data_IF_402781481642
#
_entry.id   IF_402781481642
#
_cell.length_a   1.000
_cell.length_b   1.000
_cell.length_c   1.000
_cell.angle_alpha   90.00
_cell.angle_beta   90.00
_cell.angle_gamma   90.00
#
_symmetry.space_group_name_H-M   'P 1'
#
loop_
_entity.id
_entity.type
_entity.pdbx_description
1 polymer ?
#
# COMPACT_ATOMS: atom_id res chain seq x y z
N UNK A 1 19.45 -9.18 11.55
CA UNK A 1 19.15 -9.57 10.25
C UNK A 1 20.37 -10.00 10.37
N UNK A 2 19.44 -11.52 8.87
CA UNK A 2 20.60 -12.10 8.44
C UNK A 2 21.20 -11.56 6.83
N UNK A 3 21.93 -12.11 6.61
CA UNK A 3 23.03 -11.60 5.73
C UNK A 3 22.37 -11.08 4.28
N UNK A 4 21.10 -12.07 4.04
CA UNK A 4 20.17 -11.72 3.17
C UNK A 4 18.86 -10.30 3.25
N UNK A 5 18.75 -10.45 4.48
CA UNK A 5 17.75 -9.66 5.15
C UNK A 5 17.96 -8.18 5.57
N UNK A 6 19.21 -7.77 5.27
CA UNK A 6 20.42 -6.06 5.32
C UNK A 6 19.29 -5.47 3.69
N UNK A 7 19.22 -6.24 3.15
CA UNK A 7 18.81 -5.13 1.73
C UNK A 7 17.03 -4.84 2.16
N UNK A 8 16.78 -6.07 2.57
CA UNK A 8 15.07 -5.98 2.38
C UNK A 8 14.72 -4.71 3.48
N UNK A 9 15.66 -5.32 4.99
CA UNK A 9 15.64 -3.75 5.83
C UNK A 9 15.35 -2.49 5.62
N UNK A 10 16.90 -2.49 4.69
CA UNK A 10 17.28 -1.33 4.31
C UNK A 10 16.12 -0.40 3.36
N UNK A 11 16.33 -1.13 2.37
CA UNK A 11 14.81 -0.47 1.95
C UNK A 11 13.72 0.03 2.02
N UNK A 12 13.25 -0.98 3.10
CA UNK A 12 11.65 -0.42 3.82
C UNK A 12 12.12 0.23 4.84
N UNK A 13 13.31 0.50 5.41
CA UNK A 13 13.74 1.75 6.40
C UNK A 13 13.20 3.35 5.62
N UNK A 14 14.13 3.17 4.11
CA UNK A 14 14.10 4.43 3.28
C UNK A 14 12.46 4.46 3.02
N UNK A 15 12.02 3.83 2.56
CA UNK A 15 10.21 3.89 2.51
C UNK A 15 9.76 4.47 3.77
N UNK A 16 10.13 4.11 5.25
CA UNK A 16 9.39 4.32 6.38
C UNK A 16 9.66 5.97 6.58
N UNK A 17 10.91 6.53 6.43
CA UNK A 17 11.20 7.74 6.32
C UNK A 17 10.69 8.63 5.09
N UNK A 18 10.63 8.24 3.89
CA UNK A 18 10.02 8.75 2.77
C UNK A 18 8.33 8.43 3.74
N UNK A 19 7.77 7.57 4.08
CA UNK A 19 6.49 7.63 4.22
C UNK A 19 5.59 8.64 5.30
N UNK A 20 7.03 8.65 6.15
CA UNK A 20 6.62 9.62 7.28
C UNK A 20 6.70 10.80 6.45
N UNK A 21 7.53 11.22 6.26
CA UNK A 21 7.93 13.29 5.70
C UNK A 21 6.34 13.33 5.05
N UNK A 22 6.48 12.11 3.89
CA UNK A 22 4.95 12.04 2.81
C UNK A 22 3.71 12.47 3.59
N UNK A 23 3.56 11.69 4.49
CA UNK A 23 2.06 11.95 5.19
C UNK A 23 2.28 12.94 5.79
N UNK A 24 3.32 13.64 7.11
CA UNK A 24 3.59 15.09 7.22
C UNK A 24 2.79 16.35 6.09
N UNK A 25 3.22 16.22 4.76
CA UNK A 25 3.20 16.85 4.24
C UNK A 25 1.71 16.80 3.18
N UNK A 26 1.37 15.76 3.26
CA UNK A 26 -0.48 14.97 2.63
C UNK A 26 -1.06 15.75 3.82
N UNK A 27 -0.76 15.83 4.97
CA UNK A 27 -1.32 16.59 6.38
C UNK A 27 -1.37 18.42 6.25
N UNK A 28 -0.27 18.91 5.93
CA UNK A 28 0.21 20.09 6.19
C UNK A 28 -0.94 20.66 4.83
N UNK A 29 -1.06 19.81 3.78
CA UNK A 29 -1.80 20.26 2.52
C UNK A 29 -3.33 20.20 3.08
N UNK A 30 -4.06 19.44 3.66
CA UNK A 30 -5.31 19.19 3.90
C UNK A 30 -6.16 19.54 5.07
N UNK A 31 -5.45 19.99 6.11
CA UNK A 31 -6.10 20.43 7.00
C UNK A 31 -6.10 21.82 7.33
N UNK A 32 -5.64 23.22 6.41
CA UNK A 32 -6.18 24.40 6.26
C UNK A 32 -7.34 24.38 5.37
N UNK A 33 -7.49 23.36 4.34
CA UNK A 33 -8.77 23.55 3.60
C UNK A 33 -10.65 23.13 4.43
N UNK A 34 -10.28 22.98 5.81
CA UNK A 34 -11.78 22.49 6.37
C UNK A 34 -12.26 21.14 5.46
N UNK A 35 -11.83 20.60 4.69
CA UNK A 35 -12.52 19.02 4.01
C UNK A 35 -11.93 17.82 5.06
N UNK A 36 -13.30 17.84 5.76
CA UNK A 36 -12.40 16.92 6.32
C UNK A 36 -12.48 15.43 5.51
N UNK A 37 -13.05 14.99 4.31
CA UNK A 37 -12.90 14.10 3.37
C UNK A 37 -11.49 13.99 2.92
N UNK A 38 -10.64 14.94 2.70
CA UNK A 38 -9.74 15.15 2.27
C UNK A 38 -8.60 14.95 3.52
N UNK A 39 -8.91 15.39 4.71
CA UNK A 39 -8.02 15.20 5.87
C UNK A 39 -7.84 13.46 6.30
N UNK A 40 -9.37 13.49 6.24
CA UNK A 40 -9.88 11.25 6.63
C UNK A 40 -8.41 10.67 5.48
N UNK A 41 -8.80 11.03 4.05
CA UNK A 41 -7.91 10.34 3.04
C UNK A 41 -6.32 10.43 3.10
N UNK A 42 -5.80 12.06 3.85
CA UNK A 42 -4.83 12.10 4.08
C UNK A 42 -4.35 11.06 5.30
N UNK A 43 -4.69 10.98 6.02
CA UNK A 43 -4.61 9.95 7.07
C UNK A 43 -4.68 8.98 7.22
N UNK A 44 -5.90 8.09 6.48
CA UNK A 44 -6.04 6.84 6.12
C UNK A 44 -4.15 6.16 5.12
N UNK A 45 -4.25 6.85 4.10
CA UNK A 45 -3.05 6.73 3.11
C UNK A 45 -1.78 6.77 3.55
N UNK A 46 -1.88 7.85 4.63
CA UNK A 46 -0.27 8.10 5.48
C UNK A 46 -0.14 7.64 6.33
N UNK A 47 -0.72 7.00 7.38
CA UNK A 47 -0.62 6.11 8.37
C UNK A 47 -0.48 4.96 7.65
N UNK A 48 -1.02 4.26 6.78
CA UNK A 48 -1.19 3.09 5.97
C UNK A 48 0.18 2.79 5.39
N UNK A 49 0.70 3.79 4.64
CA UNK A 49 2.40 3.76 4.16
C UNK A 49 3.07 3.48 5.50
N UNK A 50 2.93 4.58 6.40
CA UNK A 50 3.72 4.27 7.63
C UNK A 50 4.06 2.65 8.32
N UNK A 51 2.32 2.14 8.37
CA UNK A 51 2.32 1.04 9.25
C UNK A 51 3.02 0.00 8.22
N UNK A 52 2.89 -0.05 7.03
CA UNK A 52 3.57 -0.93 5.82
C UNK A 52 5.08 -1.19 6.23
N UNK A 53 5.66 0.11 5.80
CA UNK A 53 7.07 0.54 5.80
C UNK A 53 7.60 0.33 7.05
N UNK A 54 6.96 0.47 8.36
CA UNK A 54 7.48 0.34 10.01
C UNK A 54 7.72 -1.25 10.01
N UNK A 55 6.23 -1.67 9.43
CA UNK A 55 5.98 -3.14 10.08
C UNK A 55 7.31 -4.22 9.27
N UNK A 56 7.64 -4.28 8.07
CA UNK A 56 8.49 -4.42 7.11
C UNK A 56 9.90 -4.38 7.77
N UNK A 57 10.55 -3.41 8.24
CA UNK A 57 11.28 -2.94 8.67
C UNK A 57 11.89 -3.57 9.99
N UNK A 58 11.04 -3.89 10.46
CA UNK A 58 10.86 -4.47 12.02
C UNK A 58 10.80 -5.81 11.72
N UNK A 59 10.27 -6.92 10.59
CA UNK A 59 10.09 -7.45 10.27
C UNK A 59 11.84 -7.93 9.85
N UNK A 60 12.09 -7.72 9.27
CA UNK A 60 13.30 -8.06 8.41
C UNK A 60 14.63 -7.59 9.33
N UNK A 61 13.85 -7.17 10.26
CA UNK A 61 15.04 -6.42 11.20
C UNK A 61 15.54 -7.74 12.43
N UNK A 62 14.36 -8.18 12.70
CA UNK A 62 14.22 -9.46 14.10
C UNK A 62 14.76 -9.82 14.28
N UNK A 63 14.94 -10.78 14.93
CA UNK A 63 15.52 -12.17 15.05
C UNK A 63 14.67 -13.07 16.30
N UNK A 64 15.12 -14.17 16.28
CA UNK A 64 14.18 -15.16 17.91
C UNK A 64 12.70 -14.79 17.44
N UNK A 65 12.37 -15.08 18.75
CA UNK A 65 10.74 -15.43 19.02
C UNK A 65 9.59 -14.26 17.87
N UNK A 66 10.06 -13.31 18.41
CA UNK A 66 9.19 -12.31 17.76
C UNK A 66 9.39 -11.82 16.69
N UNK A 67 10.23 -12.71 15.50
CA UNK A 67 10.23 -12.70 14.05
C UNK A 67 8.92 -12.62 13.50
N UNK A 68 8.03 -13.90 14.12
CA UNK A 68 6.81 -14.25 13.64
C UNK A 68 5.46 -13.55 13.56
N UNK A 69 5.56 -12.63 15.29
CA UNK A 69 4.37 -11.79 15.38
C UNK A 69 4.79 -10.42 14.35
N UNK A 70 6.00 -10.16 13.82
CA UNK A 70 6.63 -8.95 12.74
C UNK A 70 6.62 -9.65 11.90
N UNK A 71 6.43 -10.59 11.27
CA UNK A 71 5.95 -11.09 9.80
C UNK A 71 4.31 -10.76 9.52
N UNK A 72 3.69 -11.34 10.48
CA UNK A 72 2.21 -10.94 10.51
C UNK A 72 1.64 -9.53 10.41
N UNK A 73 2.23 -8.84 11.71
CA UNK A 73 2.22 -7.18 11.17
C UNK A 73 2.46 -6.66 9.66
N UNK A 74 3.82 -7.20 9.61
CA UNK A 74 3.91 -7.03 7.75
C UNK A 74 3.06 -7.48 6.86
N UNK A 75 3.01 -8.44 6.84
CA UNK A 75 1.53 -9.22 6.27
C UNK A 75 0.11 -8.47 6.31
N UNK A 76 -0.15 -8.17 7.58
CA UNK A 76 -1.54 -7.16 7.85
C UNK A 76 -1.02 -6.02 6.98
N UNK A 77 -0.07 -5.46 7.40
CA UNK A 77 0.24 -3.70 6.64
C UNK A 77 -0.10 -3.57 5.09
N UNK A 78 0.26 -4.82 3.98
CA UNK A 78 -0.20 -5.18 2.93
C UNK A 78 -1.45 -4.72 2.08
N UNK A 79 -2.02 -5.38 3.40
CA UNK A 79 -3.90 -4.99 3.28
C UNK A 79 -4.37 -3.64 3.52
N UNK A 80 -4.00 -3.38 4.52
CA UNK A 80 -3.68 -1.34 5.22
C UNK A 80 -3.28 -0.99 4.09
N UNK A 81 -2.40 -0.57 3.48
CA UNK A 81 -1.62 0.36 2.55
C UNK A 81 -2.19 -0.01 0.97
N UNK A 82 -2.71 -1.15 0.70
CA UNK A 82 -4.23 -1.06 -0.76
C UNK A 82 -5.31 -0.31 -0.28
N UNK A 83 -6.11 -1.17 0.83
CA UNK A 83 -6.75 -0.45 1.61
C UNK A 83 -7.25 1.30 1.73
N UNK A 84 -5.95 1.66 2.23
CA UNK A 84 -5.52 3.21 2.57
C UNK A 84 -5.31 3.93 1.15
N UNK A 85 -4.53 3.13 -0.09
CA UNK A 85 -4.61 3.90 -1.19
C UNK A 85 -5.86 4.37 -2.15
N UNK A 86 -6.83 3.60 -1.87
CA UNK A 86 -8.32 3.68 -2.09
C UNK A 86 -8.70 4.59 -1.75
N UNK A 87 -8.53 5.09 -0.29
CA UNK A 87 -9.49 6.00 0.36
C UNK A 87 -9.55 7.07 -0.21
N UNK A 88 -8.71 7.96 -0.73
CA UNK A 88 -8.62 9.33 -1.36
C UNK A 88 -9.78 9.24 -2.99
N UNK A 89 -8.97 8.65 -3.56
CA UNK A 89 -10.11 8.13 -4.74
C UNK A 89 -11.53 8.12 -4.70
N UNK A 90 -12.01 7.22 -3.16
CA UNK A 90 -13.19 7.08 -2.99
C UNK A 90 -13.81 8.33 -1.96
N UNK A 91 -13.14 9.18 -1.03
CA UNK A 91 -14.01 10.11 -0.23
C UNK A 91 -13.78 11.31 -1.36
N UNK A 92 -12.41 11.57 -2.34
CA UNK A 92 -12.80 12.98 -3.04
C UNK A 92 -12.66 13.09 -4.05
N UNK A 93 -12.23 11.69 -5.05
CA UNK A 93 -12.63 11.67 -6.36
C UNK A 93 -13.78 11.19 -7.06
N UNK A 94 -14.14 10.33 -6.64
CA UNK A 94 -15.41 9.05 -7.06
C UNK A 94 -16.91 9.95 -6.48
N UNK A 95 -16.37 10.03 -4.89
CA UNK A 95 -17.75 10.05 -4.21
C UNK A 95 -19.19 9.54 -4.04
N UNK A 96 -20.00 9.52 -3.79
CA UNK A 96 -21.35 8.62 -3.55
C UNK A 96 -21.56 7.25 -3.75
N UNK A 97 -22.27 6.42 -4.70
CA UNK A 97 -22.23 5.19 -4.54
C UNK A 97 -20.96 4.94 -5.01
N UNK A 98 -20.30 4.95 -5.87
CA UNK A 98 -19.19 4.52 -6.44
C UNK A 98 -18.07 4.49 -5.04
N UNK A 99 -18.07 5.93 -4.86
CA UNK A 99 -17.48 6.04 -3.83
C UNK A 99 -16.68 5.31 -2.61
N UNK A 100 -18.36 4.71 -2.31
CA UNK A 100 -18.40 4.06 -0.99
C UNK A 100 -18.69 2.47 -1.20
N UNK A 101 -18.95 1.96 -2.47
CA UNK A 101 -18.66 0.68 -2.86
C UNK A 101 -17.24 0.77 -3.04
N UNK A 102 -16.61 1.36 -3.55
CA UNK A 102 -15.01 1.13 -3.95
C UNK A 102 -14.10 0.80 -2.17
N UNK A 103 -14.40 2.48 -1.41
CA UNK A 103 -14.26 2.15 0.48
C UNK A 103 -15.04 0.54 0.59
N UNK A 104 -15.76 -0.04 0.75
CA UNK A 104 -16.45 -0.65 0.97
C UNK A 104 -15.31 -2.12 0.43
N UNK A 105 -15.68 -2.35 -0.79
CA UNK A 105 -14.92 -3.18 -0.92
C UNK A 105 -13.15 -3.49 -1.00
N UNK A 106 -12.66 -2.29 -0.85
CA UNK A 106 -11.04 -2.41 -0.23
C UNK A 106 -11.07 -2.40 0.97
N UNK A 107 -11.77 -1.94 1.70
CA UNK A 107 -11.54 -2.10 3.24
C UNK A 107 -12.11 -3.76 3.98
N UNK A 108 -13.17 -3.72 3.70
CA UNK A 108 -13.78 -5.15 3.68
C UNK A 108 -13.09 -6.59 3.18
N UNK A 109 -12.44 -6.60 2.30
CA UNK A 109 -11.61 -7.61 1.78
C UNK A 109 -10.18 -7.38 2.34
N UNK A 110 -9.43 -5.96 3.21
CA UNK A 110 -8.50 -5.89 3.57
C UNK A 110 -8.52 -6.74 5.26
N UNK A 111 -10.12 -6.26 5.83
CA UNK A 111 -10.18 -7.08 6.75
C UNK A 111 -10.20 -8.12 6.84
N UNK A 112 -10.77 -9.18 6.06
CA UNK A 112 -10.83 -10.29 5.40
C UNK A 112 -9.27 -10.90 5.50
N UNK A 113 -8.71 -10.11 4.95
CA UNK A 113 -7.34 -10.44 4.31
C UNK A 113 -6.11 -10.42 6.32
N UNK A 114 -6.73 -9.46 6.78
CA UNK A 114 -6.05 -9.13 8.16
C UNK A 114 -6.40 -10.33 9.14
N UNK A 115 -7.94 -10.94 9.42
CA UNK A 115 -8.71 -11.86 9.80
C UNK A 115 -7.70 -13.35 9.83
N UNK A 116 -7.30 -13.06 8.44
CA UNK A 116 -6.80 -14.87 7.65
C UNK A 116 -5.16 -14.55 8.53
N UNK A 117 -4.60 -13.66 8.37
CA UNK A 117 -3.24 -13.69 8.94
C UNK A 117 -3.44 -13.56 10.32
N UNK A 118 -4.58 -13.16 11.24
CA UNK A 118 -4.59 -13.51 12.61
C UNK A 118 -4.66 -14.51 13.32
N UNK A 119 -5.43 -15.24 12.56
CA UNK A 119 -5.54 -16.99 12.96
C UNK A 119 -4.03 -17.44 14.07
N UNK A 120 -4.10 -17.92 14.77
CA UNK A 120 -3.67 -18.81 15.46
C UNK A 120 -2.87 -20.22 14.53
N UNK A 121 -1.87 -19.97 15.52
CA UNK A 121 -0.47 -20.51 14.76
C UNK A 121 0.40 -19.79 14.08
N UNK A 122 1.20 -20.49 13.11
CA UNK A 122 2.26 -19.89 12.29
C UNK A 122 1.44 -18.90 11.02
N UNK A 123 1.84 -17.66 10.51
CA UNK A 123 1.52 -17.33 9.97
C UNK A 123 1.65 -17.47 8.61
N UNK A 124 -0.06 -17.65 7.66
CA UNK A 124 0.34 -18.42 6.14
C UNK A 124 0.72 -17.67 5.11
N UNK A 125 1.27 -17.88 4.68
CA UNK A 125 1.80 -17.91 3.28
C UNK A 125 0.74 -16.58 2.80
N UNK A 126 1.67 -15.45 2.26
CA UNK A 126 0.76 -13.96 2.40
C UNK A 126 0.08 -14.42 0.45
N UNK A 127 -1.44 -14.03 1.03
CA UNK A 127 -2.05 -14.23 -0.35
C UNK A 127 -2.19 -13.51 -1.28
N UNK A 128 -0.66 -13.81 -2.49
CA UNK A 128 -0.76 -12.95 -3.63
C UNK A 128 -1.92 -12.60 -4.35
N UNK A 129 -2.64 -13.47 -4.87
CA UNK A 129 -4.01 -13.11 -5.12
C UNK A 129 -5.27 -12.78 -4.50
N UNK A 130 -5.28 -12.62 -3.29
CA UNK A 130 -5.69 -11.16 -2.51
C UNK A 130 -5.40 -10.12 -2.79
N UNK A 131 -3.95 -9.85 -2.74
CA UNK A 131 -3.56 -8.58 -2.74
C UNK A 131 -3.57 -7.97 -4.35
N UNK A 132 -3.33 -8.56 -5.19
CA UNK A 132 -3.55 -8.50 -6.90
C UNK A 132 -5.03 -8.15 -7.37
N UNK A 133 -5.91 -8.80 -6.43
CA UNK A 133 -7.44 -8.50 -6.92
C UNK A 133 -7.86 -7.20 -6.30
N UNK A 134 -7.44 -7.40 -4.71
CA UNK A 134 -7.73 -5.86 -3.83
C UNK A 134 -6.88 -4.93 -5.52
N UNK A 135 -5.54 -4.75 -5.82
CA UNK A 135 -4.99 -3.94 -6.50
C UNK A 135 -5.35 -3.73 -7.60
N UNK A 136 -6.44 -4.46 -8.03
CA UNK A 136 -6.99 -4.15 -9.29
C UNK A 136 -8.78 -3.68 -9.33
N UNK A 137 -8.67 -4.03 -8.07
CA UNK A 137 -10.74 -2.64 -7.63
C UNK A 137 -10.54 -1.56 -8.33
N UNK A 138 -9.67 -1.01 -8.56
CA UNK A 138 -9.60 0.73 -9.34
C UNK A 138 -10.39 -0.01 -10.59
N UNK A 139 -10.44 -0.96 -11.34
CA UNK A 139 -10.77 -1.33 -12.76
C UNK A 139 -12.12 -1.40 -12.64
N UNK A 140 -12.89 -1.27 -12.10
CA UNK A 140 -14.13 -1.78 -11.73
C UNK A 140 -14.75 -0.62 -11.66
N UNK A 141 -13.73 0.62 -11.13
CA UNK A 141 -14.59 2.06 -11.07
C UNK A 141 -13.70 3.00 -11.99
N UNK A 142 -13.26 2.19 -13.31
CA UNK A 142 -12.16 3.19 -14.53
C UNK A 142 -13.36 4.29 -14.99
N UNK A 143 -14.11 3.65 -15.16
CA UNK A 143 -15.44 4.85 -16.11
C UNK A 143 -15.51 6.24 -15.37
N UNK A 144 -15.82 5.78 -14.20
CA UNK A 144 -16.09 7.01 -13.41
C UNK A 144 -14.67 7.88 -13.29
N UNK A 145 -13.80 6.88 -12.84
CA UNK A 145 -12.50 7.49 -12.89
C UNK A 145 -11.55 8.24 -13.64
N UNK A 146 -11.18 7.62 -15.21
CA UNK A 146 -11.30 8.60 -16.43
C UNK A 146 -11.98 9.96 -16.71
N UNK A 147 -13.24 9.81 -16.33
CA UNK A 147 -13.99 11.25 -16.38
C UNK A 147 -13.48 12.07 -15.29
N UNK A 148 -13.40 11.74 -13.63
CA UNK A 148 -12.50 12.87 -13.22
C UNK A 148 -11.64 13.05 -12.30
N UNK A 149 -10.51 12.15 -13.29
CA UNK A 149 -8.88 12.11 -12.65
C UNK A 149 -8.09 13.05 -14.35
N UNK A 150 -7.97 13.89 -14.09
CA UNK A 150 -6.79 14.10 -14.80
C UNK A 150 -6.03 13.28 -15.58
N UNK A 151 -5.37 13.30 -16.87
CA UNK A 151 -4.88 12.73 -17.33
C UNK A 151 -3.15 11.95 -16.97
N UNK A 152 -2.84 13.18 -16.46
CA UNK A 152 -1.50 13.13 -15.98
C UNK A 152 -2.08 12.00 -14.47
N UNK A 153 -2.90 12.54 -14.01
CA UNK A 153 -3.36 12.06 -12.33
C UNK A 153 -3.30 10.39 -12.92
N UNK A 154 -4.03 10.42 -14.02
CA UNK A 154 -4.35 8.40 -14.44
C UNK A 154 -2.81 7.84 -15.34
N UNK A 155 -2.23 8.28 -15.68
CA UNK A 155 -0.97 7.84 -16.23
C UNK A 155 -0.20 7.32 -14.92
N UNK A 156 -0.21 8.35 -13.54
CA UNK A 156 0.90 7.76 -13.12
C UNK A 156 0.12 6.62 -11.96
N UNK A 157 -1.24 6.76 -11.76
CA UNK A 157 -2.04 5.50 -11.33
C UNK A 157 -1.91 4.11 -11.85
N UNK A 158 -1.80 4.43 -12.82
CA UNK A 158 -1.26 3.05 -13.90
C UNK A 158 -0.06 2.91 -13.85
N UNK A 159 0.65 3.79 -14.26
CA UNK A 159 2.36 3.76 -13.56
C UNK A 159 2.36 2.65 -12.21
N UNK A 160 1.38 3.69 -11.14
CA UNK A 160 1.77 2.77 -9.99
C UNK A 160 1.28 1.21 -9.73
N UNK A 161 0.57 0.85 -10.54
CA UNK A 161 -0.54 -0.44 -10.69
C UNK A 161 0.26 -1.16 -11.59
N UNK A 162 1.20 -1.09 -12.53
CA UNK A 162 2.16 -1.85 -12.97
C UNK A 162 3.46 -2.02 -12.30
N UNK A 163 3.83 -1.22 -11.15
CA UNK A 163 5.00 -1.12 -10.39
C UNK A 163 4.45 -2.18 -9.66
N UNK A 164 3.73 -2.40 -8.93
CA UNK A 164 2.97 -3.25 -7.88
C UNK A 164 3.02 -4.67 -8.81
N UNK A 165 2.22 -4.66 -9.88
CA UNK A 165 1.88 -6.08 -10.44
C UNK A 165 3.16 -6.81 -11.25
N UNK A 166 4.38 -6.05 -11.65
CA UNK A 166 5.71 -6.26 -12.51
C UNK A 166 6.34 -6.97 -10.90
N UNK A 167 6.32 -6.04 -9.72
CA UNK A 167 7.32 -6.42 -8.33
C UNK A 167 7.18 -7.83 -8.35
N UNK A 168 5.48 -8.52 -8.33
CA UNK A 168 4.59 -9.47 -8.10
C UNK A 168 6.44 -10.76 -8.70
N UNK A 169 6.63 -10.55 -9.90
CA UNK A 169 7.65 -11.32 -10.35
C UNK A 169 8.74 -12.03 -10.12
N UNK A 170 9.54 -11.07 -9.17
CA UNK A 170 10.17 -10.71 -8.06
C UNK A 170 9.81 -10.99 -7.05
N UNK A 171 8.84 -11.59 -6.24
CA UNK A 171 8.34 -11.69 -5.25
C UNK A 171 7.93 -13.65 -5.28
N UNK A 172 7.27 -13.72 -6.58
CA UNK A 172 7.55 -15.34 -6.32
C UNK A 172 8.64 -16.15 -6.84
N UNK A 173 9.68 -14.97 -7.28
CA UNK A 173 10.92 -15.74 -7.31
C UNK A 173 11.07 -16.98 -8.02
N UNK A 174 10.40 -17.11 -9.38
CA UNK A 174 10.28 -18.79 -9.70
C UNK A 174 11.53 -19.19 -10.03
N UNK A 175 12.78 -18.17 -10.40
CA UNK A 175 14.28 -18.87 -10.83
C UNK A 175 15.15 -18.49 -10.09
N UNK A 176 15.27 -18.11 -8.87
CA UNK A 176 15.54 -18.18 -7.29
C UNK A 176 16.78 -17.46 -7.37
N UNK A 177 16.89 -16.27 -7.82
CA UNK A 177 17.26 -15.26 -8.03
C UNK A 177 17.50 -14.38 -6.70
N UNK A 178 18.98 -13.91 -6.81
CA UNK A 178 19.56 -13.54 -5.63
C UNK A 178 19.13 -12.26 -5.61
N UNK A 179 18.55 -11.85 -4.00
CA UNK A 179 18.05 -10.47 -3.17
C UNK A 179 16.26 -10.19 -4.51
N UNK A 180 15.87 -11.23 -4.39
CA UNK A 180 14.58 -11.17 -5.32
C UNK A 180 13.54 -10.58 -4.14
N UNK A 181 13.37 -10.52 -2.98
CA UNK A 181 12.03 -10.05 -2.20
C UNK A 181 12.78 -8.65 -2.07
N UNK A 182 14.33 -8.46 -1.69
CA UNK A 182 14.66 -6.70 -1.97
C UNK A 182 13.93 -6.32 -3.05
N UNK A 183 14.45 -6.69 -4.38
CA UNK A 183 14.00 -5.84 -5.96
C UNK A 183 12.15 -5.58 -5.60
N UNK A 184 11.61 -6.73 -4.52
CA UNK A 184 10.35 -6.65 -4.38
C UNK A 184 9.88 -5.43 -3.99
N UNK A 185 10.75 -4.89 -2.88
CA UNK A 185 10.84 -3.96 -2.21
C UNK A 185 10.63 -2.44 -2.73
N UNK A 186 11.66 -2.36 -3.70
CA UNK A 186 11.80 -1.24 -4.29
C UNK A 186 10.73 -1.22 -5.80
N UNK A 187 10.27 -1.77 -5.80
CA UNK A 187 8.78 -2.13 -6.89
C UNK A 187 7.50 -1.98 -6.13
N UNK A 188 7.25 -2.13 -4.87
CA UNK A 188 6.79 -1.68 -3.71
C UNK A 188 6.79 0.20 -3.24
N UNK A 189 7.88 0.36 -3.41
CA UNK A 189 8.26 2.01 -3.14
C UNK A 189 7.79 2.39 -4.39
N UNK A 190 8.45 2.18 -5.56
CA UNK A 190 7.91 2.94 -6.86
C UNK A 190 6.59 2.79 -7.22
N UNK A 191 5.73 1.63 -6.37
CA UNK A 191 4.42 1.62 -6.42
C UNK A 191 3.86 2.84 -5.84
N UNK A 192 4.37 2.92 -4.33
CA UNK A 192 3.70 3.47 -3.18
C UNK A 192 3.63 4.92 -3.97
N UNK A 193 4.90 5.44 -4.48
CA UNK A 193 5.55 6.47 -4.66
C UNK A 193 4.88 7.01 -5.99
N UNK A 194 4.66 6.47 -6.70
CA UNK A 194 3.49 6.67 -8.17
C UNK A 194 2.30 6.64 -7.08
N UNK A 195 1.59 6.21 -6.32
CA UNK A 195 0.34 6.69 -6.04
C UNK A 195 0.21 7.98 -5.23
N UNK A 196 1.30 7.99 -4.84
CA UNK A 196 1.94 9.67 -3.31
C UNK A 196 1.57 10.51 -4.80
N UNK A 197 1.93 10.39 -5.46
CA UNK A 197 2.23 11.45 -6.74
C UNK A 197 0.76 11.61 -7.26
N UNK A 198 0.15 10.49 -7.18
CA UNK A 198 -1.73 11.01 -7.56
C UNK A 198 -2.52 11.55 -7.09
N UNK A 199 -2.15 10.79 -5.24
CA UNK A 199 -2.86 11.46 -4.30
C UNK A 199 -2.76 13.10 -4.34
N UNK A 200 -1.31 12.91 -4.03
CA UNK A 200 -1.07 14.47 -3.72
C UNK A 200 -1.01 15.85 -4.50
N UNK A 201 -0.74 15.58 -5.89
CA UNK A 201 -0.78 16.37 -7.08
C UNK A 201 -2.15 16.77 -7.45
N UNK A 202 -3.03 15.46 -7.80
CA UNK A 202 -4.12 15.32 -8.28
C UNK A 202 -5.69 15.00 -7.98
N UNK A 203 -5.65 14.69 -6.38
CA UNK A 203 -6.53 14.31 -5.88
C UNK A 203 -7.07 15.27 -4.63
N UNK A 204 -5.43 15.45 -3.81
CA UNK A 204 -5.53 16.37 -2.40
C UNK A 204 -5.74 17.30 -3.12
#
# INVERSE_FOLDING_TARGET
MYQGERFNGYSHLLGLMLATAGSALLLTKTMPGNDPAKTASALAFGLSMVALYGASTLFHSTRGRTKLFWQRVDHCAIYLLIAGSYTPFALVTLQGAWGWALLAAAWGTALFGIVREMRPGEPPAPSLALYLGMGWLGVLAAVPLVERLDGAGLAWLLVGALWYSAGTVFYRNPLGWRHAHGTWHLFVLAGTASHYVTVAHFVL
#
